data_IF_372981647568
#
_entry.id   IF_372981647568
#
_cell.length_a   1.000
_cell.length_b   1.000
_cell.length_c   1.000
_cell.angle_alpha   90.00
_cell.angle_beta   90.00
_cell.angle_gamma   90.00
#
_symmetry.space_group_name_H-M   'P 1'
#
loop_
_entity.id
_entity.type
_entity.pdbx_description
1 polymer ?
#
# COMPACT_ATOMS: atom_id res chain seq x y z
N UNK A 1 -8.15 3.21 -18.49
CA UNK A 1 -7.72 2.90 -17.03
C UNK A 1 -7.61 3.17 -15.97
N UNK A 2 -8.50 3.19 -15.21
CA UNK A 2 -8.34 3.68 -13.69
C UNK A 2 -7.08 2.58 -12.94
N UNK A 3 -6.14 3.18 -12.74
CA UNK A 3 -5.32 2.47 -11.95
C UNK A 3 -5.17 2.55 -10.62
N UNK A 4 -4.80 1.39 -10.11
CA UNK A 4 -4.79 0.52 -8.36
C UNK A 4 -3.92 1.83 -7.85
N UNK A 5 -4.51 1.64 -6.21
CA UNK A 5 -4.18 2.57 -5.40
C UNK A 5 -2.81 2.82 -5.57
N UNK A 6 -1.85 1.65 -5.66
CA UNK A 6 -0.39 1.27 -5.34
C UNK A 6 0.22 1.90 -6.12
N UNK A 7 -0.67 2.02 -7.53
CA UNK A 7 -0.20 2.79 -8.43
C UNK A 7 0.61 4.70 -8.36
N UNK A 8 -0.47 4.91 -7.53
CA UNK A 8 -0.74 6.43 -7.78
C UNK A 8 0.57 6.93 -6.30
N UNK A 9 1.02 6.21 -5.35
CA UNK A 9 1.78 6.56 -4.25
C UNK A 9 3.37 6.84 -4.91
N UNK A 10 4.13 7.42 -3.85
CA UNK A 10 5.50 7.98 -4.88
C UNK A 10 6.50 6.64 -3.82
N UNK A 11 6.59 5.43 -4.16
CA UNK A 11 7.80 4.64 -3.68
C UNK A 11 8.96 5.07 -3.50
N UNK A 12 9.75 5.92 -3.70
CA UNK A 12 10.49 6.68 -3.27
C UNK A 12 10.90 7.16 -1.87
N UNK A 13 9.86 7.31 -1.17
CA UNK A 13 9.74 8.23 0.11
C UNK A 13 8.67 7.41 0.91
N UNK A 14 8.68 5.49 0.83
CA UNK A 14 8.06 4.90 1.72
C UNK A 14 8.76 4.42 2.34
N UNK A 15 8.82 4.02 3.48
CA UNK A 15 9.51 3.54 4.41
C UNK A 15 8.78 2.17 5.12
N UNK A 16 9.38 1.36 5.79
CA UNK A 16 8.59 0.22 6.06
C UNK A 16 7.80 0.62 7.22
N UNK A 17 7.03 -0.20 7.36
CA UNK A 17 4.98 0.11 7.80
C UNK A 17 3.60 -0.19 7.46
N UNK A 18 3.15 0.30 8.12
CA UNK A 18 1.52 -0.33 7.62
C UNK A 18 0.83 0.99 7.40
N UNK A 19 0.33 1.25 6.16
CA UNK A 19 -0.30 2.03 5.10
C UNK A 19 -1.63 1.40 4.79
N UNK A 20 -2.46 2.55 4.99
CA UNK A 20 -3.76 2.05 4.17
C UNK A 20 -3.45 2.30 2.88
N UNK A 21 -4.09 1.08 1.88
CA UNK A 21 -3.54 1.25 0.57
C UNK A 21 -5.16 1.64 -0.03
N UNK A 22 -6.01 1.19 0.58
CA UNK A 22 -7.57 1.26 0.13
C UNK A 22 -8.77 1.46 1.00
N UNK A 23 -9.61 1.68 0.86
CA UNK A 23 -10.82 1.65 1.51
C UNK A 23 -12.13 1.17 0.65
N UNK A 24 -12.42 0.02 0.94
CA UNK A 24 -13.88 -0.09 -0.05
C UNK A 24 -15.28 0.16 0.89
N UNK A 25 -16.22 0.98 0.75
CA UNK A 25 -17.55 1.00 1.35
C UNK A 25 -18.53 0.38 0.65
N UNK A 26 -19.05 -0.90 1.55
CA UNK A 26 -19.98 -1.79 1.04
C UNK A 26 -20.87 -2.14 2.02
N UNK A 27 -22.40 -1.07 1.47
CA UNK A 27 -23.42 -0.47 2.14
C UNK A 27 -22.81 0.15 3.31
N UNK A 28 -23.04 -0.64 4.70
CA UNK A 28 -22.38 -0.26 5.99
C UNK A 28 -21.43 -0.79 6.42
N UNK A 29 -20.58 -1.32 5.89
CA UNK A 29 -19.26 -2.05 5.97
C UNK A 29 -17.95 -1.53 5.52
N UNK A 30 -17.47 -0.87 5.86
CA UNK A 30 -16.07 -0.32 5.26
C UNK A 30 -15.09 -1.64 5.18
N UNK A 31 -14.40 -1.91 4.30
CA UNK A 31 -13.60 -2.57 4.38
C UNK A 31 -11.78 -2.18 3.82
N UNK A 32 -11.03 -2.42 4.96
CA UNK A 32 -9.79 -1.52 4.44
C UNK A 32 -8.81 -2.42 4.22
N UNK A 33 -8.11 -2.51 3.17
CA UNK A 33 -7.04 -2.99 2.85
C UNK A 33 -5.59 -2.19 3.67
N UNK A 34 -4.99 -2.97 4.15
CA UNK A 34 -3.49 -2.50 4.70
C UNK A 34 -2.69 -2.98 3.36
N UNK A 35 -1.37 -2.05 3.14
CA UNK A 35 -0.03 -2.06 2.93
C UNK A 35 1.21 -2.50 4.05
N UNK A 36 1.25 -4.17 4.37
CA UNK A 36 2.25 -4.19 5.05
C UNK A 36 3.91 -3.99 3.99
N UNK A 37 4.35 -3.39 4.58
CA UNK A 37 5.70 -2.51 4.20
C UNK A 37 6.97 -3.39 4.86
N UNK A 38 7.51 -4.24 4.38
CA UNK A 38 8.50 -4.86 5.29
C UNK A 38 10.12 -4.24 5.17
N UNK A 39 10.30 -3.64 3.72
CA UNK A 39 11.80 -3.43 3.07
C UNK A 39 10.99 -2.05 2.52
N UNK A 40 11.74 -1.28 2.75
CA UNK A 40 12.05 0.06 1.73
C UNK A 40 12.06 -0.35 0.66
N UNK A 41 10.93 0.40 -0.45
CA UNK A 41 11.64 -0.07 -1.98
C UNK A 41 12.54 0.55 -2.62
N UNK A 42 13.42 -0.23 -3.36
CA UNK A 42 14.32 -0.25 -4.40
C UNK A 42 15.43 0.55 -3.36
N UNK A 43 15.43 0.22 -2.07
CA UNK A 43 17.09 0.45 -1.52
C UNK A 43 17.55 -0.47 -0.78
N UNK A 44 16.53 -1.26 -0.09
CA UNK A 44 16.73 -2.75 0.68
C UNK A 44 16.83 -3.57 -0.21
N UNK A 45 17.32 -5.08 -0.10
CA UNK A 45 16.83 -6.25 -0.78
C UNK A 45 15.54 -6.57 -0.39
N UNK A 46 15.24 -7.08 -1.45
CA UNK A 46 13.61 -8.25 -1.06
C UNK A 46 13.83 -9.16 -0.17
N UNK A 47 12.67 -9.71 0.35
CA UNK A 47 12.25 -10.91 1.66
C UNK A 47 12.31 -12.34 0.59
N UNK A 48 13.28 -12.49 1.11
CA UNK A 48 13.40 -14.63 0.41
C UNK A 48 12.03 -15.39 0.98
#
# INVERSE_FOLDING_TARGET
MEKIASFRVNHLVLEPGIYVSRQDHINDVTITTFDLRMTTPNKEPVMN
#
